data_IF_216868525638
#
_entry.id   IF_216868525638
#
_cell.length_a   1.000
_cell.length_b   1.000
_cell.length_c   1.000
_cell.angle_alpha   90.00
_cell.angle_beta   90.00
_cell.angle_gamma   90.00
#
_symmetry.space_group_name_H-M   'P 1'
#
loop_
_entity.id
_entity.type
_entity.pdbx_description
1 polymer ?
#
# COMPACT_ATOMS: atom_id res chain seq x y z
N UNK A 1 35.97 -4.38 33.12
CA UNK A 1 35.25 -3.70 31.64
C UNK A 1 34.39 -5.47 31.18
N UNK A 2 32.86 -4.98 31.71
CA UNK A 2 32.31 -6.25 31.58
C UNK A 2 31.08 -6.20 30.62
N UNK A 3 31.29 -6.38 29.53
CA UNK A 3 30.48 -6.21 28.09
C UNK A 3 29.27 -6.32 28.64
N UNK A 4 27.99 -5.60 29.67
CA UNK A 4 26.30 -5.98 29.67
C UNK A 4 26.02 -6.39 28.29
N UNK A 5 25.54 -8.13 27.89
CA UNK A 5 24.83 -8.09 27.16
C UNK A 5 23.40 -8.05 27.39
N UNK A 6 22.39 -7.07 26.94
CA UNK A 6 21.71 -6.12 27.68
C UNK A 6 21.02 -6.73 26.10
N UNK A 7 19.97 -8.03 26.80
CA UNK A 7 18.86 -8.58 25.51
C UNK A 7 17.80 -7.29 25.10
N UNK A 8 17.38 -6.73 24.03
CA UNK A 8 15.94 -6.36 24.07
C UNK A 8 15.14 -7.47 24.28
N UNK A 9 14.09 -7.81 25.07
CA UNK A 9 13.20 -8.15 25.35
C UNK A 9 11.97 -7.05 25.08
N UNK A 10 10.78 -7.73 24.80
CA UNK A 10 9.50 -6.95 24.26
C UNK A 10 8.61 -6.12 25.36
N UNK A 11 8.03 -5.41 24.78
CA UNK A 11 6.55 -4.65 25.77
C UNK A 11 5.89 -5.10 26.58
N UNK A 12 6.23 -4.43 27.37
CA UNK A 12 5.31 -4.38 28.79
C UNK A 12 3.83 -3.90 28.52
N UNK A 13 3.11 -4.53 29.13
CA UNK A 13 1.32 -3.83 28.82
C UNK A 13 1.11 -2.53 29.88
N UNK A 14 1.12 -1.90 29.05
CA UNK A 14 0.67 0.03 29.65
C UNK A 14 2.24 0.89 29.66
N UNK A 15 3.06 0.48 29.17
CA UNK A 15 4.23 1.59 28.87
C UNK A 15 3.77 2.41 27.90
N UNK A 16 4.04 3.62 27.58
CA UNK A 16 3.80 4.99 26.83
C UNK A 16 4.80 5.28 25.64
N UNK A 17 5.87 4.43 25.75
CA UNK A 17 7.02 4.63 25.19
C UNK A 17 6.69 3.83 23.12
N UNK A 18 7.29 4.73 22.36
CA UNK A 18 7.33 4.95 21.04
C UNK A 18 7.68 3.62 20.66
N UNK A 19 7.46 2.40 20.20
CA UNK A 19 8.05 1.54 19.51
C UNK A 19 7.96 0.90 18.05
N UNK A 20 8.87 0.58 17.04
CA UNK A 20 9.20 0.43 15.89
C UNK A 20 9.28 -0.91 15.72
N UNK A 21 8.76 -1.40 14.24
CA UNK A 21 9.07 -2.58 13.32
C UNK A 21 8.66 -2.02 11.80
N UNK A 22 9.30 -3.81 11.37
CA UNK A 22 9.57 -3.59 9.95
C UNK A 22 8.19 -4.32 9.35
N UNK A 23 7.81 -4.09 8.41
CA UNK A 23 6.92 -5.39 7.82
C UNK A 23 7.25 -5.07 6.35
N UNK A 24 7.08 -6.26 5.54
CA UNK A 24 8.01 -6.49 4.20
C UNK A 24 6.60 -7.30 3.65
N UNK A 25 5.61 -6.52 2.44
CA UNK A 25 4.84 -6.73 1.47
C UNK A 25 5.66 -7.55 0.42
N UNK A 26 5.27 -8.73 -0.26
CA UNK A 26 6.04 -9.03 -1.73
C UNK A 26 5.21 -10.71 -2.01
N UNK A 27 5.52 -10.37 -3.41
CA UNK A 27 5.23 -11.84 -4.47
C UNK A 27 6.49 -12.48 -4.13
N UNK A 28 6.24 -13.57 -4.22
CA UNK A 28 7.10 -15.06 -4.38
C UNK A 28 6.54 -15.57 -5.76
N UNK A 29 7.50 -15.54 -6.47
CA UNK A 29 6.97 -16.32 -7.74
C UNK A 29 7.57 -17.92 -7.81
N UNK A 30 6.69 -19.00 -8.09
CA UNK A 30 7.01 -19.92 -7.76
C UNK A 30 6.84 -20.48 -9.69
N UNK A 31 7.59 -21.78 -9.73
CA UNK A 31 6.99 -22.73 -10.61
C UNK A 31 6.60 -24.13 -10.76
N UNK A 32 5.64 -24.34 -11.25
CA UNK A 32 4.79 -25.16 -10.80
C UNK A 32 5.59 -26.44 -11.22
N UNK A 33 5.51 -27.72 -10.33
CA UNK A 33 6.59 -29.09 -10.72
C UNK A 33 6.11 -29.50 -12.14
N UNK A 34 7.11 -29.78 -12.67
CA UNK A 34 7.21 -30.09 -14.33
C UNK A 34 7.35 -29.19 -15.46
N UNK A 35 6.88 -28.02 -14.72
CA UNK A 35 7.48 -26.78 -16.00
C UNK A 35 8.94 -26.68 -15.85
N UNK A 36 9.17 -25.88 -17.28
CA UNK A 36 10.66 -25.79 -16.77
C UNK A 36 10.84 -24.39 -17.11
N UNK A 37 12.15 -24.41 -16.29
CA UNK A 37 12.55 -23.44 -15.63
C UNK A 37 12.90 -22.09 -16.48
N UNK A 38 12.15 -20.92 -16.43
CA UNK A 38 11.49 -20.14 -17.11
C UNK A 38 12.85 -18.93 -17.55
N UNK A 39 13.82 -19.43 -16.28
CA UNK A 39 15.35 -18.96 -16.35
C UNK A 39 16.48 -19.48 -16.07
N UNK A 40 16.50 -20.00 -17.14
CA UNK A 40 17.97 -21.26 -16.86
C UNK A 40 19.14 -20.47 -16.99
N UNK A 41 19.18 -19.48 -17.44
CA UNK A 41 20.57 -18.61 -17.08
C UNK A 41 20.71 -17.93 -15.46
N UNK A 42 19.83 -17.90 -15.09
CA UNK A 42 19.34 -17.66 -13.78
C UNK A 42 20.59 -18.37 -12.60
N UNK A 43 21.75 -17.73 -11.88
CA UNK A 43 22.53 -18.23 -11.42
C UNK A 43 22.17 -18.62 -9.81
N UNK A 44 20.48 -18.09 -9.36
CA UNK A 44 19.61 -18.61 -8.59
C UNK A 44 19.45 -19.95 -8.18
N UNK A 45 19.63 -20.68 -7.23
CA UNK A 45 18.98 -21.65 -6.88
C UNK A 45 17.51 -22.55 -7.33
N UNK A 46 16.95 -22.75 -8.60
CA UNK A 46 15.78 -23.39 -8.06
C UNK A 46 15.32 -24.52 -7.42
N UNK A 47 14.73 -24.31 -6.13
CA UNK A 47 14.95 -24.96 -5.38
C UNK A 47 13.33 -25.50 -5.67
N UNK A 48 13.63 -27.24 -6.11
CA UNK A 48 12.71 -27.96 -6.67
C UNK A 48 11.71 -28.81 -5.55
N UNK A 49 11.93 -27.76 -3.81
CA UNK A 49 10.56 -28.11 -3.02
C UNK A 49 9.28 -28.11 -3.26
N UNK A 50 8.42 -28.43 -2.90
CA UNK A 50 7.11 -28.31 -3.25
C UNK A 50 6.03 -27.43 -2.14
N UNK A 51 5.54 -26.23 -2.89
CA UNK A 51 5.05 -24.85 -2.26
C UNK A 51 4.31 -24.86 -2.43
N UNK A 52 3.38 -25.92 -1.77
CA UNK A 52 1.93 -25.85 -2.52
C UNK A 52 0.82 -24.97 -2.16
N UNK A 53 1.10 -24.38 -1.24
CA UNK A 53 0.17 -22.51 -0.32
C UNK A 53 1.44 -21.73 -0.01
N UNK A 54 0.86 -20.70 0.19
CA UNK A 54 1.09 -19.59 0.93
C UNK A 54 1.97 -19.86 2.91
N UNK A 55 1.02 -20.74 2.88
CA UNK A 55 1.35 -21.66 4.72
C UNK A 55 2.54 -22.29 4.06
N UNK A 56 2.53 -23.11 3.32
CA UNK A 56 3.98 -23.77 3.18
C UNK A 56 4.74 -23.15 3.21
N UNK A 57 4.91 -22.20 2.36
CA UNK A 57 6.06 -21.08 2.32
C UNK A 57 6.53 -20.62 3.56
N UNK A 58 5.72 -20.13 4.16
CA UNK A 58 5.57 -19.33 5.42
C UNK A 58 6.08 -20.13 6.68
N UNK A 59 5.98 -21.48 6.25
CA UNK A 59 6.69 -22.41 7.45
C UNK A 59 8.10 -22.66 6.85
N UNK A 60 8.38 -22.52 5.60
CA UNK A 60 9.94 -22.58 5.20
C UNK A 60 10.63 -21.53 5.53
N UNK A 61 10.09 -20.52 5.49
CA UNK A 61 10.92 -19.26 5.47
C UNK A 61 10.82 -19.13 6.93
N UNK A 62 9.98 -19.15 7.60
CA UNK A 62 10.20 -19.38 9.43
C UNK A 62 11.25 -20.25 9.79
N UNK A 63 11.58 -21.16 9.02
CA UNK A 63 12.46 -22.26 9.47
C UNK A 63 13.96 -21.69 9.06
N UNK A 64 13.89 -21.33 7.70
CA UNK A 64 14.94 -20.68 7.57
C UNK A 64 15.76 -19.80 8.04
N UNK A 65 14.58 -18.81 8.84
CA UNK A 65 14.86 -17.23 9.82
C UNK A 65 15.30 -18.06 11.20
N UNK A 66 14.86 -19.03 11.62
CA UNK A 66 14.90 -19.84 12.87
C UNK A 66 16.74 -20.05 12.68
N UNK A 67 16.57 -21.39 11.48
CA UNK A 67 18.37 -21.66 11.59
C UNK A 67 19.23 -20.81 11.62
N UNK A 68 19.23 -19.63 10.98
CA UNK A 68 20.40 -18.61 11.56
C UNK A 68 20.14 -17.51 12.59
N UNK A 69 19.02 -18.22 13.69
CA UNK A 69 19.37 -17.81 15.34
C UNK A 69 18.04 -16.29 15.16
N UNK A 70 17.47 -16.28 14.12
CA UNK A 70 16.27 -14.98 14.37
C UNK A 70 14.69 -15.67 14.88
N UNK A 71 13.97 -15.78 15.70
CA UNK A 71 12.71 -15.67 16.11
C UNK A 71 11.56 -15.80 14.86
N UNK A 72 11.15 -16.47 14.66
CA UNK A 72 10.62 -16.58 13.54
C UNK A 72 8.97 -17.49 13.90
N UNK A 73 7.87 -17.05 13.43
CA UNK A 73 6.52 -17.59 13.56
C UNK A 73 5.56 -17.69 12.45
N UNK A 74 4.70 -18.08 12.19
CA UNK A 74 3.79 -18.42 11.13
C UNK A 74 2.25 -17.70 11.75
N UNK A 75 1.62 -16.70 11.43
CA UNK A 75 0.34 -16.22 11.48
C UNK A 75 -0.78 -17.13 12.13
N UNK A 76 -1.28 -18.29 10.67
CA UNK A 76 -2.17 -19.34 10.41
C UNK A 76 -1.70 -20.36 12.08
N UNK A 77 -0.54 -20.27 12.68
CA UNK A 77 -0.81 -21.61 13.74
C UNK A 77 -1.05 -20.78 15.07
N UNK A 78 -1.76 -19.25 14.75
CA UNK A 78 -2.27 -18.28 15.67
C UNK A 78 -1.18 -18.17 17.20
N UNK A 79 -0.13 -17.62 17.06
CA UNK A 79 0.67 -17.14 17.85
C UNK A 79 0.38 -16.62 19.49
N UNK A 80 0.85 -16.49 20.34
CA UNK A 80 0.51 -16.00 21.61
C UNK A 80 0.39 -14.66 21.78
N UNK A 81 0.43 -13.55 22.50
CA UNK A 81 0.42 -12.07 22.70
C UNK A 81 2.00 -12.33 22.98
N UNK A 82 3.04 -13.10 23.47
CA UNK A 82 4.34 -12.80 23.99
C UNK A 82 4.94 -13.71 22.44
N UNK A 83 4.58 -14.00 21.71
CA UNK A 83 5.36 -14.40 20.88
C UNK A 83 5.14 -13.49 19.46
N UNK A 84 4.14 -12.60 19.26
CA UNK A 84 4.27 -11.28 18.32
C UNK A 84 4.69 -10.50 18.94
N UNK A 85 5.41 -10.17 19.91
CA UNK A 85 6.45 -9.40 20.40
C UNK A 85 7.55 -9.65 20.58
N UNK A 86 8.00 -10.83 20.45
CA UNK A 86 9.35 -11.14 20.34
C UNK A 86 9.90 -11.86 18.99
N UNK A 87 9.28 -12.54 18.02
CA UNK A 87 9.22 -13.25 16.88
C UNK A 87 8.95 -12.33 15.58
N UNK A 88 9.87 -12.63 14.29
CA UNK A 88 8.96 -12.24 13.24
C UNK A 88 7.69 -12.96 12.85
N UNK A 89 6.80 -12.49 12.19
CA UNK A 89 5.68 -13.05 12.42
C UNK A 89 5.14 -13.18 10.34
N UNK A 90 5.40 -14.29 9.76
CA UNK A 90 5.13 -14.24 8.32
C UNK A 90 3.78 -14.50 8.51
N UNK A 91 3.37 -14.12 7.51
CA UNK A 91 1.55 -14.17 6.91
C UNK A 91 1.22 -14.35 5.42
N UNK A 92 0.09 -14.81 4.84
CA UNK A 92 -0.13 -14.74 3.44
C UNK A 92 -0.63 -13.07 3.41
N UNK A 93 -0.72 -12.70 2.35
CA UNK A 93 -0.87 -11.00 2.03
C UNK A 93 -1.59 -11.10 0.15
N UNK A 94 -3.35 -11.83 0.72
CA UNK A 94 -3.80 -11.60 -0.30
C UNK A 94 -3.81 -10.32 -1.33
N UNK A 95 -3.28 -9.34 -0.53
CA UNK A 95 -3.75 -7.73 -1.66
C UNK A 95 -2.37 -7.67 -2.09
N UNK A 96 -1.61 -8.55 -1.89
CA UNK A 96 -0.03 -8.44 -2.58
C UNK A 96 -0.33 -9.00 -3.76
N UNK A 97 -0.96 -10.26 -3.88
CA UNK A 97 -0.70 -11.66 -5.06
C UNK A 97 -1.83 -11.80 -5.73
N UNK A 98 -3.01 -11.18 -5.31
CA UNK A 98 -4.20 -11.11 -6.85
C UNK A 98 -4.76 -10.54 -7.95
N UNK A 99 -4.66 -11.19 -9.03
CA UNK A 99 -5.67 -9.94 -10.05
C UNK A 99 -6.48 -9.95 -10.71
N UNK A 100 -7.12 -10.86 -9.49
CA UNK A 100 -9.30 -10.14 -9.59
C UNK A 100 -9.50 -9.25 -9.38
N UNK A 101 -8.39 -7.94 -9.08
CA UNK A 101 -8.71 -6.53 -8.97
C UNK A 101 -8.16 -5.79 -10.18
N UNK A 102 -7.67 -6.66 -11.25
CA UNK A 102 -7.51 -5.75 -12.37
C UNK A 102 -6.82 -6.47 -13.59
N UNK A 103 -7.98 -7.45 -14.15
CA UNK A 103 -7.67 -8.18 -15.47
C UNK A 103 -6.87 -6.90 -16.49
N UNK A 104 -5.43 -7.53 -16.29
CA UNK A 104 -4.51 -6.69 -17.33
C UNK A 104 -3.54 -5.93 -16.97
N UNK A 105 -3.05 -6.09 -15.81
CA UNK A 105 -2.43 -5.29 -15.13
C UNK A 105 -0.35 -6.16 -15.41
N UNK A 106 -0.43 -7.16 -15.82
CA UNK A 106 0.50 -8.52 -16.04
C UNK A 106 0.59 -9.55 -17.42
N UNK A 107 1.41 -9.61 -17.55
CA UNK A 107 1.25 -10.06 -19.13
C UNK A 107 0.97 -11.78 -19.04
N UNK A 108 0.33 -11.80 -19.95
CA UNK A 108 -0.62 -12.97 -20.33
C UNK A 108 0.69 -14.10 -19.50
N UNK A 109 1.98 -14.23 -20.15
CA UNK A 109 3.25 -15.01 -20.15
C UNK A 109 3.58 -14.89 -19.11
N UNK A 110 3.71 -14.33 -17.87
CA UNK A 110 3.80 -14.01 -16.91
C UNK A 110 3.22 -14.77 -15.53
N UNK A 111 1.32 -15.00 -15.92
CA UNK A 111 0.77 -15.29 -15.42
C UNK A 111 0.65 -16.93 -15.79
N UNK A 112 1.30 -17.43 -17.21
CA UNK A 112 1.44 -19.20 -17.69
C UNK A 112 2.63 -19.37 -17.14
N UNK A 113 3.52 -18.37 -17.02
CA UNK A 113 5.06 -18.94 -16.51
C UNK A 113 5.32 -19.23 -14.76
N UNK A 114 4.42 -18.45 -14.15
CA UNK A 114 4.50 -18.47 -12.43
C UNK A 114 3.26 -18.76 -12.12
N UNK A 115 3.31 -19.15 -10.96
CA UNK A 115 2.36 -18.97 -9.37
C UNK A 115 2.84 -17.97 -8.53
N UNK A 116 1.77 -16.96 -8.31
CA UNK A 116 2.24 -15.79 -7.37
C UNK A 116 1.28 -16.05 -6.16
N UNK A 117 2.80 -15.69 -5.16
CA UNK A 117 2.21 -16.20 -3.87
C UNK A 117 2.51 -14.76 -3.12
N UNK A 118 1.14 -13.74 -2.22
CA UNK A 118 1.06 -12.47 -1.87
C UNK A 118 1.63 -13.45 -0.75
N UNK A 119 2.70 -12.45 0.23
CA UNK A 119 3.61 -12.93 1.42
C UNK A 119 3.70 -11.35 2.11
N UNK A 120 3.26 -11.68 3.55
CA UNK A 120 4.25 -10.35 4.53
C UNK A 120 4.91 -11.03 5.56
N UNK A 121 5.97 -10.42 6.13
CA UNK A 121 6.66 -10.59 7.06
C UNK A 121 6.68 -9.30 8.07
N UNK A 122 6.28 -9.63 8.96
CA UNK A 122 6.34 -8.84 10.36
C UNK A 122 7.20 -8.81 11.23
N UNK A 123 8.18 -7.63 11.88
CA UNK A 123 9.48 -7.77 12.77
C UNK A 123 8.49 -7.24 14.09
N UNK A 124 9.15 -8.18 15.19
CA UNK A 124 8.41 -7.78 16.92
C UNK A 124 9.23 -6.59 16.97
N UNK A 125 8.54 -5.67 17.88
CA UNK A 125 8.55 -4.43 18.66
C UNK A 125 9.63 -4.23 19.07
N UNK A 126 10.47 -3.12 18.88
CA UNK A 126 11.55 -2.78 19.66
C UNK A 126 11.62 -1.86 20.87
N UNK A 127 12.12 -1.52 21.78
CA UNK A 127 12.59 -0.89 22.68
C UNK A 127 13.41 0.12 22.47
N UNK A 128 13.05 1.63 23.59
CA UNK A 128 14.11 2.69 23.46
C UNK A 128 14.58 2.82 24.80
N UNK A 129 15.81 3.25 25.42
CA UNK A 129 16.53 2.95 26.38
C UNK A 129 16.67 4.20 27.41
N UNK A 130 16.87 3.75 28.84
CA UNK A 130 17.11 5.27 29.70
C UNK A 130 17.79 6.37 30.08
N UNK A 131 18.92 6.70 28.66
CA UNK A 131 19.44 7.89 27.91
C UNK A 131 18.07 8.47 27.02
N UNK A 132 17.66 7.41 26.87
CA UNK A 132 16.45 7.12 25.83
C UNK A 132 14.85 8.28 26.28
N UNK A 133 14.89 7.56 27.43
CA UNK A 133 13.46 7.74 28.54
C UNK A 133 13.61 9.61 28.61
N UNK A 134 15.13 9.93 28.66
CA UNK A 134 15.19 11.80 29.20
C UNK A 134 14.79 12.40 27.72
N UNK A 135 15.75 11.53 26.50
CA UNK A 135 15.24 11.83 25.06
C UNK A 135 13.82 11.17 24.93
N UNK A 136 13.13 10.94 25.49
CA UNK A 136 12.17 10.30 24.83
C UNK A 136 11.36 12.01 25.57
N UNK A 137 11.51 11.99 27.00
CA UNK A 137 10.58 13.41 27.44
C UNK A 137 10.39 15.28 26.51
N UNK A 138 11.61 14.82 26.23
CA UNK A 138 12.03 15.83 24.92
C UNK A 138 11.43 16.11 23.57
N UNK A 139 11.28 14.53 23.08
CA UNK A 139 10.86 14.15 22.22
C UNK A 139 9.37 13.81 22.06
N UNK A 140 8.55 13.56 23.33
CA UNK A 140 7.16 13.66 22.81
C UNK A 140 6.98 14.84 22.79
N UNK A 141 7.29 16.22 23.62
CA UNK A 141 7.18 17.41 22.99
C UNK A 141 7.62 17.33 21.70
N UNK A 142 8.67 17.04 20.67
CA UNK A 142 8.56 16.85 19.44
C UNK A 142 7.63 16.17 18.62
N UNK A 143 6.96 15.52 19.14
CA UNK A 143 6.25 14.22 18.25
C UNK A 143 4.97 14.07 18.27
N UNK A 144 4.84 15.50 18.29
CA UNK A 144 3.16 16.47 17.99
C UNK A 144 4.04 17.07 16.57
N UNK A 145 4.75 16.89 16.54
CA UNK A 145 5.31 17.66 15.42
C UNK A 145 5.64 16.78 14.06
N UNK A 146 6.11 15.45 14.58
CA UNK A 146 6.84 14.50 13.81
C UNK A 146 5.99 13.90 13.14
N UNK A 147 5.13 13.64 13.17
CA UNK A 147 4.04 12.96 12.02
C UNK A 147 3.69 13.93 10.74
N UNK A 148 3.56 15.05 10.89
CA UNK A 148 3.58 16.26 10.70
C UNK A 148 4.76 16.24 9.54
N UNK A 149 5.77 16.12 10.00
CA UNK A 149 7.25 16.20 9.17
C UNK A 149 6.98 15.66 8.51
N UNK A 150 7.00 13.69 8.98
CA UNK A 150 6.78 12.88 8.13
C UNK A 150 6.37 12.75 6.89
N UNK A 151 4.59 13.24 7.16
CA UNK A 151 4.15 13.21 5.85
C UNK A 151 4.70 14.35 5.13
N UNK A 152 4.85 15.37 5.71
CA UNK A 152 5.20 16.87 4.71
C UNK A 152 6.56 16.03 4.07
N UNK A 153 7.54 15.55 4.49
CA UNK A 153 8.43 15.00 3.57
C UNK A 153 8.45 14.25 2.89
N UNK A 154 7.08 12.96 3.10
CA UNK A 154 6.41 12.31 2.28
C UNK A 154 6.20 12.31 0.73
N UNK A 155 4.84 13.59 1.03
CA UNK A 155 4.74 14.20 0.27
C UNK A 155 5.22 15.18 -1.02
N UNK A 156 6.64 16.02 -0.26
CA UNK A 156 7.37 16.54 -0.95
C UNK A 156 8.34 15.86 -2.05
N UNK A 157 8.66 14.46 -1.40
CA UNK A 157 9.42 13.64 -2.22
C UNK A 157 8.98 12.17 -2.82
N UNK A 158 7.82 12.04 -2.57
CA UNK A 158 6.84 10.94 -2.67
C UNK A 158 6.86 10.90 -4.30
N UNK A 159 7.06 11.84 -5.42
CA UNK A 159 7.06 11.54 -6.59
C UNK A 159 8.56 11.03 -6.89
N UNK A 160 9.70 11.70 -6.35
CA UNK A 160 10.92 10.99 -6.31
C UNK A 160 11.20 9.45 -6.18
N UNK A 161 10.41 9.14 -4.76
CA UNK A 161 10.38 8.22 -4.72
C UNK A 161 9.91 7.40 -4.89
N UNK A 162 8.93 7.54 -6.03
CA UNK A 162 7.78 6.89 -7.11
C UNK A 162 8.49 6.11 -8.01
N UNK A 163 10.15 6.67 -8.79
CA UNK A 163 10.96 6.27 -10.08
C UNK A 163 11.71 5.75 -9.28
N UNK A 164 12.08 5.14 -8.26
CA UNK A 164 12.87 4.53 -7.73
C UNK A 164 12.38 2.57 -7.82
N UNK A 165 10.70 2.92 -7.87
CA UNK A 165 10.54 1.56 -8.09
C UNK A 165 9.40 1.89 -9.43
N UNK A 166 9.00 0.12 -10.05
CA UNK A 166 8.37 -0.10 -10.91
C UNK A 166 6.76 0.77 -10.89
N UNK A 167 6.22 1.66 -12.26
CA UNK A 167 4.82 1.85 -12.16
C UNK A 167 4.13 0.95 -11.64
N UNK A 168 3.65 -0.03 -12.28
CA UNK A 168 2.72 -0.97 -11.42
C UNK A 168 3.00 -0.88 -10.18
N UNK A 169 3.66 -0.96 -9.55
CA UNK A 169 3.74 -0.32 -8.17
C UNK A 169 3.46 0.34 -7.22
N UNK A 170 3.32 1.91 -7.82
CA UNK A 170 3.45 2.82 -7.00
C UNK A 170 2.22 3.83 -7.78
N UNK A 171 2.26 3.50 -9.10
CA UNK A 171 1.81 4.62 -9.94
C UNK A 171 -0.01 3.93 -10.79
N UNK A 172 0.22 2.50 -10.77
CA UNK A 172 -1.09 1.29 -11.24
C UNK A 172 -1.23 0.36 -10.21
N UNK A 173 -0.93 0.99 -9.14
CA UNK A 173 -1.58 -0.21 -7.94
C UNK A 173 -2.48 0.33 -7.28
N UNK A 174 -3.89 0.13 -7.13
CA UNK A 174 -4.73 0.35 -6.17
C UNK A 174 -4.38 0.29 -4.58
N UNK A 175 -3.67 -0.88 -4.29
CA UNK A 175 -3.24 -1.39 -3.17
C UNK A 175 -2.19 -0.59 -2.36
N UNK A 176 -1.24 0.21 -2.92
CA UNK A 176 -0.21 1.11 -2.10
C UNK A 176 -0.27 2.36 -2.74
N UNK A 177 -1.37 2.67 -2.94
CA UNK A 177 -1.56 4.21 -3.64
C UNK A 177 -0.52 4.95 -3.29
N UNK A 178 -0.20 6.06 -4.37
CA UNK A 178 0.57 7.31 -3.74
C UNK A 178 -0.06 8.30 -2.89
N UNK A 179 -0.02 9.10 -1.92
CA UNK A 179 -0.82 10.23 -1.27
C UNK A 179 -1.50 11.30 -1.86
N UNK A 180 -1.16 11.42 -3.02
CA UNK A 180 -2.22 12.02 -3.74
C UNK A 180 -3.81 11.32 -3.88
N UNK A 181 -3.77 10.14 -3.82
CA UNK A 181 -4.63 8.93 -3.14
C UNK A 181 -5.74 9.16 -2.19
N UNK A 182 -4.91 10.29 -1.09
CA UNK A 182 -5.32 10.41 -0.12
C UNK A 182 -7.18 11.49 0.03
N UNK A 183 -7.29 11.02 1.61
CA UNK A 183 -9.18 11.40 1.57
C UNK A 183 -9.01 13.16 1.16
N UNK A 184 -7.82 13.59 1.56
CA UNK A 184 -8.07 15.29 1.42
C UNK A 184 -7.77 15.54 -0.11
N UNK A 185 -7.06 15.08 -0.55
CA UNK A 185 -6.78 15.13 -2.12
C UNK A 185 -8.11 14.76 -2.93
N UNK A 186 -8.86 13.61 -2.53
CA UNK A 186 -10.30 13.25 -2.91
C UNK A 186 -11.00 14.26 -2.98
N UNK A 187 -11.02 14.79 -1.71
CA UNK A 187 -11.99 15.92 -1.06
C UNK A 187 -11.84 17.21 -2.35
N UNK A 188 -10.41 17.50 -1.78
CA UNK A 188 -10.06 18.47 -2.52
C UNK A 188 -9.16 18.63 -3.86
N UNK A 189 -9.55 18.31 -4.95
CA UNK A 189 -8.55 17.45 -6.26
C UNK A 189 -8.29 19.02 -7.01
N UNK A 190 -8.65 20.24 -6.98
CA UNK A 190 -8.00 21.21 -7.15
C UNK A 190 -7.04 21.92 -6.63
N UNK A 191 -6.50 21.50 -5.13
CA UNK A 191 -5.26 21.82 -4.53
C UNK A 191 -4.07 21.64 -5.59
N UNK A 192 -2.87 22.44 -5.66
CA UNK A 192 -1.74 22.34 -5.83
C UNK A 192 -0.80 21.69 -4.75
N UNK A 193 0.25 21.21 -5.20
CA UNK A 193 1.06 20.17 -4.37
C UNK A 193 1.98 21.12 -2.97
N UNK A 194 1.52 21.68 -3.21
CA UNK A 194 2.07 23.59 -2.53
C UNK A 194 1.18 23.66 -1.16
N UNK A 195 0.05 23.94 -2.02
CA UNK A 195 -1.08 24.05 -0.81
C UNK A 195 -1.68 22.45 -0.06
N UNK A 196 -1.76 21.21 -0.75
CA UNK A 196 -1.63 20.12 0.03
C UNK A 196 -0.29 20.12 1.47
N UNK A 197 1.03 20.77 0.96
CA UNK A 197 2.19 20.54 2.11
C UNK A 197 1.65 21.86 2.67
N UNK A 198 1.55 22.68 2.76
CA UNK A 198 0.47 23.71 3.82
C UNK A 198 -0.69 23.03 4.53
N UNK A 199 -1.76 22.35 4.15
CA UNK A 199 -2.51 21.64 4.70
C UNK A 199 -1.81 20.95 5.84
N UNK A 200 -1.06 19.99 5.63
CA UNK A 200 -0.11 18.78 6.00
C UNK A 200 0.23 19.77 7.32
N UNK A 201 1.26 20.62 7.05
CA UNK A 201 1.76 21.85 7.70
C UNK A 201 1.35 21.96 9.02
N UNK A 202 -0.51 22.63 8.59
CA UNK A 202 -1.12 23.46 9.33
C UNK A 202 -2.30 22.29 10.07
N UNK A 203 -1.99 21.19 10.19
CA UNK A 203 -2.86 20.04 11.10
C UNK A 203 -2.38 20.52 12.76
N UNK A 204 -3.00 20.64 13.45
CA UNK A 204 -3.05 21.11 14.72
C UNK A 204 -3.01 19.72 15.35
N UNK A 205 -3.41 18.88 15.13
CA UNK A 205 -3.72 17.53 16.12
C UNK A 205 -3.84 16.33 14.83
N UNK A 206 -3.52 15.31 15.34
CA UNK A 206 -3.12 14.19 14.20
C UNK A 206 -4.32 12.95 13.91
N UNK A 207 -5.58 13.24 15.04
CA UNK A 207 -6.68 13.12 14.19
C UNK A 207 -7.05 12.91 12.75
N UNK A 208 -6.84 14.08 12.71
CA UNK A 208 -7.26 14.99 11.35
C UNK A 208 -6.42 14.74 10.43
N UNK A 209 -5.33 15.01 10.94
CA UNK A 209 -4.26 14.53 9.71
C UNK A 209 -4.40 13.34 9.41
N UNK A 210 -4.10 11.97 10.22
CA UNK A 210 -4.38 10.60 10.21
C UNK A 210 -6.37 10.13 9.48
N UNK A 211 -7.23 11.22 9.58
CA UNK A 211 -8.01 11.00 8.94
C UNK A 211 -8.07 11.08 7.25
N UNK A 212 -7.40 12.42 7.16
CA UNK A 212 -7.30 12.99 5.67
C UNK A 212 -6.21 11.63 4.94
N UNK A 213 -4.98 11.62 6.08
CA UNK A 213 -3.87 10.77 5.09
C UNK A 213 -3.91 9.05 5.57
N UNK A 214 -4.08 8.91 6.27
CA UNK A 214 -4.00 7.07 6.65
C UNK A 214 -4.71 6.71 5.59
N UNK A 215 -6.08 6.02 5.27
CA UNK A 215 -6.29 5.46 4.04
C UNK A 215 -6.91 6.27 3.15
N UNK A 216 -6.32 5.85 1.60
CA UNK A 216 -7.47 5.98 0.60
C UNK A 216 -8.98 5.48 1.07
N UNK A 217 -9.83 6.57 0.19
CA UNK A 217 -11.24 6.25 0.38
C UNK A 217 -11.56 5.20 -0.84
N UNK A 218 -11.54 3.64 -0.50
CA UNK A 218 -12.02 2.78 -1.06
C UNK A 218 -11.24 2.15 -1.85
N UNK A 219 -9.65 2.79 -1.98
CA UNK A 219 -8.70 2.11 -2.56
C UNK A 219 -7.78 0.76 -1.88
N UNK A 220 -7.29 1.12 -0.64
CA UNK A 220 -6.66 0.48 0.22
C UNK A 220 -5.42 1.22 1.18
N UNK A 221 -4.37 0.70 1.95
CA UNK A 221 -4.03 1.70 2.60
C UNK A 221 -2.86 2.63 1.81
N UNK A 222 -2.88 3.75 2.02
CA UNK A 222 -1.31 4.83 1.23
C UNK A 222 0.04 3.92 1.23
N UNK A 223 0.73 3.85 0.26
CA UNK A 223 2.32 3.69 0.10
C UNK A 223 3.29 4.28 1.25
N UNK A 224 2.16 5.61 1.67
CA UNK A 224 2.88 5.90 3.11
C UNK A 224 1.32 5.73 3.86
N UNK A 225 1.92 4.43 4.75
CA UNK A 225 0.59 4.20 5.98
C UNK A 225 0.62 4.53 7.53
N UNK A 226 0.09 5.54 7.93
CA UNK A 226 0.38 6.32 9.53
C UNK A 226 -0.96 5.49 10.50
N UNK A 227 -1.64 4.96 9.90
CA UNK A 227 -2.92 4.11 10.49
C UNK A 227 -2.52 3.65 12.12
N UNK A 228 -1.50 2.93 12.03
CA UNK A 228 -0.75 1.89 13.11
C UNK A 228 -0.46 3.47 14.22
N UNK A 229 -0.82 4.57 13.96
CA UNK A 229 -0.11 5.69 15.04
C UNK A 229 -1.64 6.21 15.54
N UNK A 230 -2.65 5.77 15.11
CA UNK A 230 -3.88 5.82 15.23
C UNK A 230 -4.26 6.34 16.98
N UNK A 231 -4.33 6.97 17.91
CA UNK A 231 -5.06 7.26 19.12
C UNK A 231 -6.84 7.43 19.65
N UNK A 232 -6.79 6.97 20.31
CA UNK A 232 -6.42 6.06 21.16
C UNK A 232 -5.79 4.96 20.46
N UNK A 233 -4.50 4.24 20.66
CA UNK A 233 -3.96 2.89 19.92
C UNK A 233 -5.36 2.00 19.80
N UNK A 234 -5.62 1.25 18.85
CA UNK A 234 -6.34 0.55 18.93
C UNK A 234 -5.96 -1.29 19.02
N UNK A 235 -5.10 -1.12 18.67
CA UNK A 235 -4.21 -2.75 19.49
C UNK A 235 -3.08 -2.41 19.46
N UNK A 236 -1.93 -3.25 19.66
CA UNK A 236 -0.42 -3.09 19.96
C UNK A 236 0.47 -2.52 18.78
N UNK A 237 0.06 -2.47 17.65
CA UNK A 237 0.79 -2.09 16.60
C UNK A 237 1.31 0.04 16.83
N UNK A 238 2.27 0.08 16.70
CA UNK A 238 2.50 1.80 16.68
C UNK A 238 3.73 1.68 15.52
N UNK A 239 3.37 1.25 14.22
CA UNK A 239 4.11 1.31 13.02
C UNK A 239 3.93 2.29 12.52
N UNK A 240 4.88 2.83 11.41
CA UNK A 240 4.95 3.14 9.97
C UNK A 240 5.04 2.60 9.08
N UNK A 241 3.64 2.24 7.75
CA UNK A 241 3.97 1.50 7.33
C UNK A 241 4.76 1.85 5.73
N UNK A 242 6.19 1.41 5.55
CA UNK A 242 6.19 1.59 4.23
C UNK A 242 5.98 1.01 3.04
N UNK A 243 5.38 1.37 1.81
CA UNK A 243 4.80 -0.10 1.48
C UNK A 243 4.82 0.06 -0.19
N UNK A 244 5.65 0.96 -0.80
CA UNK A 244 5.93 1.23 -2.18
C UNK A 244 6.99 0.13 -2.70
N UNK A 245 8.28 0.00 -1.89
CA UNK A 245 8.61 -1.09 -2.11
C UNK A 245 8.02 -2.38 -2.58
N UNK A 246 8.54 -3.39 -3.77
CA UNK A 246 8.10 -4.13 -4.74
C UNK A 246 9.05 -5.63 -3.70
N UNK A 247 8.27 -6.34 -3.93
CA UNK A 247 8.27 -7.68 -3.21
C UNK A 247 9.36 -8.09 -3.96
N UNK A 248 10.25 -8.66 -2.74
CA UNK A 248 12.27 -9.19 -3.55
C UNK A 248 12.91 -9.66 -2.18
N UNK A 249 13.66 -10.67 -3.06
CA UNK A 249 14.55 -11.67 -2.29
C UNK A 249 15.74 -11.24 -2.79
N UNK A 250 16.12 -9.85 -3.33
CA UNK A 250 17.07 -9.49 -3.30
C UNK A 250 17.90 -8.80 -1.73
N UNK A 251 18.79 -9.56 -1.39
CA UNK A 251 19.16 -8.91 -0.25
C UNK A 251 19.60 -7.52 -0.32
N UNK A 252 20.36 -6.77 -1.20
CA UNK A 252 20.77 -5.47 -1.29
C UNK A 252 19.90 -4.22 -1.83
N UNK A 253 18.48 -5.43 -2.46
CA UNK A 253 17.58 -4.15 -2.66
C UNK A 253 16.59 -4.09 -1.50
N UNK A 254 16.81 -5.10 0.00
CA UNK A 254 15.76 -4.69 0.73
C UNK A 254 16.48 -4.27 1.81
N UNK A 255 18.12 -4.16 1.75
CA UNK A 255 19.25 -3.35 2.77
C UNK A 255 19.17 -2.14 2.56
N UNK A 256 18.94 -1.88 1.17
CA UNK A 256 19.21 -0.26 0.67
C UNK A 256 17.91 0.62 0.87
N UNK A 257 16.85 0.07 0.58
CA UNK A 257 15.36 -0.21 1.30
C UNK A 257 15.07 0.71 2.32
N UNK A 258 15.33 -0.46 3.87
CA UNK A 258 15.59 -0.20 4.79
C UNK A 258 16.10 0.82 5.40
N UNK A 259 17.03 1.08 4.83
CA UNK A 259 18.26 2.21 5.18
C UNK A 259 17.45 3.64 4.76
N UNK A 260 16.88 3.49 3.80
CA UNK A 260 16.30 5.02 3.33
C UNK A 260 14.72 5.25 4.19
N UNK A 261 13.93 3.77 4.66
CA UNK A 261 12.77 4.27 5.52
C UNK A 261 13.58 5.08 6.96
N UNK A 262 14.79 4.42 7.34
CA UNK A 262 15.30 4.31 9.19
C UNK A 262 15.12 6.13 8.64
N UNK A 263 16.19 6.87 7.25
CA UNK A 263 16.82 7.90 7.54
C UNK A 263 15.89 8.82 6.64
N UNK A 264 14.35 8.39 6.40
CA UNK A 264 13.15 9.31 6.55
C UNK A 264 12.61 9.51 7.80
N UNK A 265 12.30 8.41 8.45
CA UNK A 265 12.00 8.42 9.92
C UNK A 265 13.21 9.31 10.75
N UNK A 266 14.21 9.56 10.71
CA UNK A 266 15.50 10.27 11.51
C UNK A 266 15.25 11.62 11.24
N UNK A 267 15.73 11.73 9.87
CA UNK A 267 14.85 13.14 9.43
C UNK A 267 13.85 13.47 9.86
N UNK A 268 12.69 13.34 9.61
CA UNK A 268 11.76 13.87 10.36
C UNK A 268 11.30 13.84 12.18
N UNK A 269 11.93 13.31 12.65
CA UNK A 269 12.13 12.94 13.84
C UNK A 269 13.48 14.65 14.60
N UNK A 270 14.66 14.54 13.92
CA UNK A 270 15.44 15.00 14.30
C UNK A 270 16.03 16.56 13.15
N UNK A 271 15.18 16.87 12.48
CA UNK A 271 15.19 17.52 11.93
C UNK A 271 14.25 19.31 12.70
N UNK A 272 15.03 20.52 12.58
CA UNK A 272 14.47 21.58 13.07
C UNK A 272 13.12 22.41 12.52
N UNK A 273 12.02 22.50 13.07
CA UNK A 273 10.64 22.78 12.63
C UNK A 273 10.68 23.86 11.09
N UNK A 274 11.34 24.66 11.86
CA UNK A 274 11.04 26.18 10.85
C UNK A 274 12.63 25.73 9.42
N UNK A 275 13.51 25.02 9.55
CA UNK A 275 14.43 24.90 8.24
C UNK A 275 14.18 23.56 7.85
N UNK A 276 13.26 23.00 8.07
CA UNK A 276 12.45 21.76 7.49
C UNK A 276 11.52 22.31 6.58
N UNK A 277 10.42 23.03 7.01
CA UNK A 277 9.45 23.27 6.90
C UNK A 277 9.36 24.62 5.16
N UNK A 278 10.55 25.28 6.09
CA UNK A 278 11.27 26.44 4.59
C UNK A 278 11.96 25.09 3.92
N UNK A 279 12.29 24.09 3.57
CA UNK A 279 13.44 23.58 2.68
C UNK A 279 12.00 22.68 1.75
N UNK A 280 11.33 22.44 2.59
CA UNK A 280 10.03 21.22 1.94
C UNK A 280 9.29 22.41 1.21
N UNK A 281 8.95 23.29 1.32
CA UNK A 281 8.38 24.70 0.60
C UNK A 281 9.31 24.75 -0.42
N UNK A 282 10.33 24.94 -0.64
CA UNK A 282 10.96 25.23 -2.10
C UNK A 282 11.14 24.38 -2.64
N UNK A 283 11.23 23.14 -2.30
CA UNK A 283 11.24 21.50 -3.13
C UNK A 283 9.88 21.00 -3.64
N UNK A 284 8.64 21.14 -2.72
CA UNK A 284 7.32 20.87 -3.35
C UNK A 284 7.10 21.77 -4.74
N UNK A 285 7.76 23.08 -4.75
CA UNK A 285 7.53 24.09 -6.15
C UNK A 285 8.01 23.40 -7.08
N UNK A 286 9.45 23.12 -6.85
CA UNK A 286 10.31 22.73 -8.17
C UNK A 286 9.45 21.43 -8.87
N UNK A 287 9.93 21.42 -10.55
CA UNK A 287 9.58 20.46 -11.27
C UNK A 287 10.49 19.37 -10.83
N UNK A 288 10.35 18.08 -11.63
CA UNK A 288 10.64 16.69 -11.08
C UNK A 288 11.91 16.67 -12.24
N UNK A 289 12.78 16.39 -12.27
CA UNK A 289 13.67 15.56 -13.10
C UNK A 289 15.28 15.93 -13.30
N UNK A 290 15.91 16.19 -14.07
CA UNK A 290 17.85 16.09 -13.98
C UNK A 290 18.39 17.45 -14.44
N UNK A 291 17.42 18.75 -15.16
CA UNK A 291 17.18 19.64 -15.60
C UNK A 291 17.55 21.12 -14.73
N UNK A 292 18.29 22.16 -15.59
CA UNK A 292 18.85 23.26 -13.97
C UNK A 292 17.40 23.23 -13.09
N UNK A 293 17.66 23.47 -12.31
CA UNK A 293 16.34 24.16 -11.13
C UNK A 293 14.72 23.07 -11.13
N UNK A 294 15.16 21.76 -11.37
CA UNK A 294 14.45 20.83 -11.03
C UNK A 294 14.93 20.17 -10.00
N UNK A 295 14.03 19.65 -9.39
CA UNK A 295 14.90 18.79 -7.89
C UNK A 295 14.53 17.28 -8.57
N UNK A 296 15.99 16.49 -8.34
CA UNK A 296 16.21 15.02 -8.64
C UNK A 296 15.94 14.01 -7.84
N UNK A 297 16.29 13.13 -8.17
CA UNK A 297 16.28 11.84 -7.31
C UNK A 297 17.30 12.10 -6.35
N UNK A 298 18.44 12.18 -7.15
CA UNK A 298 19.70 12.52 -6.46
C UNK A 298 19.95 13.53 -5.19
N UNK A 299 19.68 14.78 -5.71
CA UNK A 299 18.96 15.66 -4.57
C UNK A 299 18.37 15.04 -3.57
N UNK A 300 17.14 14.74 -3.33
CA UNK A 300 16.81 14.12 -2.60
C UNK A 300 17.37 13.27 -1.50
N UNK A 301 18.25 11.74 -2.41
CA UNK A 301 19.34 11.29 -1.17
C UNK A 301 20.75 11.76 -0.66
N UNK A 302 20.98 13.41 -1.56
CA UNK A 302 22.22 13.31 -0.76
C UNK A 302 21.28 14.53 0.08
N UNK A 303 20.59 14.86 -0.04
CA UNK A 303 19.91 16.09 1.42
C UNK A 303 19.43 14.58 2.37
N UNK A 304 18.63 13.72 2.15
CA UNK A 304 18.32 12.93 3.00
C UNK A 304 19.55 12.20 3.67
N UNK A 305 20.79 12.41 3.27
CA UNK A 305 22.00 11.75 4.03
C UNK A 305 22.19 10.50 3.37
N UNK A 306 21.81 10.02 2.02
CA UNK A 306 22.02 8.59 1.67
C UNK A 306 22.80 8.75 0.36
N UNK A 307 23.81 8.98 0.24
CA UNK A 307 24.69 9.11 -0.51
C UNK A 307 25.13 7.93 -1.57
N UNK A 308 24.80 6.55 -0.71
CA UNK A 308 25.12 5.36 -1.51
C UNK A 308 24.18 4.71 -1.80
N UNK A 309 22.74 5.02 -1.69
CA UNK A 309 21.47 4.73 -1.96
C UNK A 309 21.05 5.97 -3.34
N UNK A 310 22.26 6.93 -3.89
CA UNK A 310 21.63 8.02 -4.52
C UNK A 310 22.67 6.96 -5.51
N UNK A 311 23.78 6.56 -5.47
CA UNK A 311 24.38 5.48 -6.25
C UNK A 311 23.22 4.37 -6.49
N UNK A 312 22.91 3.80 -5.88
CA UNK A 312 22.22 2.79 -6.17
C UNK A 312 21.25 2.32 -6.71
N UNK A 313 20.13 3.39 -6.67
CA UNK A 313 18.99 3.59 -7.34
C UNK A 313 18.83 4.63 -8.63
N UNK A 314 19.83 5.23 -8.67
CA UNK A 314 19.52 6.48 -10.12
C UNK A 314 21.44 6.53 -10.77
N UNK A 315 21.92 5.72 -10.52
CA UNK A 315 22.76 4.85 -11.89
C UNK A 315 21.95 5.09 -12.73
N UNK A 316 21.31 4.12 -12.98
CA UNK A 316 20.51 3.25 -14.42
C UNK A 316 19.82 5.58 -14.76
N UNK A 317 18.88 6.03 -14.16
CA UNK A 317 18.33 7.09 -14.46
C UNK A 317 19.10 8.11 -15.00
N UNK A 318 20.73 8.30 -14.82
CA UNK A 318 21.50 9.01 -15.31
C UNK A 318 22.01 8.52 -16.92
N UNK A 319 21.91 7.50 -17.09
CA UNK A 319 22.00 6.79 -17.88
C UNK A 319 21.48 6.62 -19.30
N UNK A 320 19.85 6.81 -18.52
CA UNK A 320 18.99 7.02 -19.53
C UNK A 320 17.56 8.02 -19.37
N UNK A 321 18.15 9.07 -19.74
CA UNK A 321 17.38 9.88 -19.10
C UNK A 321 15.82 10.44 -20.06
N UNK A 322 15.81 9.58 -21.34
CA UNK A 322 14.45 9.54 -22.37
C UNK A 322 13.42 8.60 -21.33
N UNK A 323 13.86 7.41 -20.58
CA UNK A 323 13.25 6.94 -20.03
C UNK A 323 12.35 7.25 -18.59
N UNK A 324 13.60 8.09 -18.13
CA UNK A 324 13.15 8.55 -16.97
C UNK A 324 12.18 9.72 -17.14
N UNK A 325 11.80 10.46 -18.64
CA UNK A 325 11.28 11.81 -18.61
C UNK A 325 9.95 10.51 -18.83
N UNK A 326 10.30 9.84 -19.80
CA UNK A 326 8.75 9.05 -19.95
C UNK A 326 8.10 8.76 -18.95
N UNK A 327 8.83 8.24 -17.73
CA UNK A 327 8.21 7.30 -16.59
C UNK A 327 7.23 8.81 -15.50
N UNK A 328 8.34 10.24 -15.65
CA UNK A 328 7.59 11.15 -14.91
C UNK A 328 6.56 11.44 -15.73
N UNK A 329 6.33 11.76 -16.76
CA UNK A 329 4.93 11.92 -17.55
C UNK A 329 4.07 11.31 -17.37
N UNK A 330 4.08 9.26 -17.35
CA UNK A 330 3.41 8.97 -16.96
C UNK A 330 2.85 9.12 -15.78
N UNK A 331 3.68 8.99 -14.58
CA UNK A 331 3.52 9.74 -13.02
C UNK A 331 2.32 10.67 -13.19
N UNK A 332 2.51 11.50 -13.71
CA UNK A 332 1.96 12.69 -13.64
C UNK A 332 0.05 12.32 -14.24
N UNK A 333 0.37 11.63 -15.65
CA UNK A 333 -0.60 11.31 -16.23
C UNK A 333 -1.81 10.49 -15.25
N UNK A 334 -1.13 9.39 -14.62
CA UNK A 334 -2.03 8.47 -13.89
C UNK A 334 -2.70 9.71 -12.46
N UNK A 335 -1.87 10.55 -11.97
CA UNK A 335 -1.74 11.80 -10.70
C UNK A 335 -3.16 12.34 -11.54
N UNK A 336 -3.35 12.94 -12.94
CA UNK A 336 -4.28 13.90 -13.53
C UNK A 336 -5.41 13.52 -13.36
N UNK A 337 -5.41 11.50 -14.11
CA UNK A 337 -6.55 10.48 -14.50
C UNK A 337 -7.38 10.91 -13.19
N UNK A 338 -6.54 10.22 -11.69
CA UNK A 338 -7.10 10.30 -10.45
C UNK A 338 -7.74 11.53 -10.22
N UNK A 339 -7.25 12.95 -10.21
CA UNK A 339 -7.56 14.05 -10.26
C UNK A 339 -9.31 14.87 -10.89
N UNK A 340 -9.20 14.50 -12.05
CA UNK A 340 -10.43 13.83 -12.86
C UNK A 340 -11.34 12.97 -12.22
N UNK A 341 -11.27 11.92 -12.40
CA UNK A 341 -12.26 11.03 -11.11
C UNK A 341 -12.98 11.87 -9.81
N UNK A 342 -12.05 12.53 -9.24
CA UNK A 342 -12.03 12.56 -8.05
C UNK A 342 -13.03 14.03 -8.13
N UNK A 343 -13.17 14.98 -9.41
CA UNK A 343 -13.85 16.08 -9.34
C UNK A 343 -15.11 15.42 -10.44
N UNK A 344 -14.96 14.40 -10.91
CA UNK A 344 -16.20 14.39 -11.66
C UNK A 344 -17.08 13.78 -10.64
N UNK A 345 -16.64 12.62 -9.19
CA UNK A 345 -17.58 12.16 -8.14
C UNK A 345 -18.03 13.32 -7.26
N UNK A 346 -17.26 14.10 -6.80
CA UNK A 346 -17.59 15.30 -6.39
C UNK A 346 -18.88 16.21 -7.01
N UNK A 347 -18.86 16.36 -8.22
CA UNK A 347 -19.95 16.90 -9.33
C UNK A 347 -21.82 15.81 -8.97
N UNK A 348 -21.19 14.68 -9.33
CA UNK A 348 -22.34 13.88 -8.94
C UNK A 348 -22.69 13.90 -7.60
N UNK A 349 -21.91 13.64 -6.36
CA UNK A 349 -22.19 14.24 -5.17
C UNK A 349 -23.56 15.07 -4.55
N UNK A 350 -22.68 16.19 -5.55
CA UNK A 350 -23.28 17.23 -5.20
C UNK A 350 -25.12 17.88 -6.06
N UNK A 351 -24.85 16.71 -6.88
CA UNK A 351 -26.41 16.45 -7.56
C UNK A 351 -27.38 15.48 -7.27
N UNK A 352 -26.73 14.56 -6.68
CA UNK A 352 -27.46 13.79 -5.79
C UNK A 352 -28.07 14.28 -4.02
N UNK A 353 -27.33 15.37 -3.89
CA UNK A 353 -28.02 16.01 -2.46
C UNK A 353 -28.48 17.39 -2.50
N UNK A 354 -29.00 17.45 -4.01
CA UNK A 354 -29.85 18.57 -4.46
C UNK A 354 -30.98 18.20 -4.64
N UNK A 355 -31.38 16.94 -4.46
CA UNK A 355 -32.92 16.60 -5.02
C UNK A 355 -33.53 16.43 -3.81
N UNK A 356 -33.08 16.19 -2.71
CA UNK A 356 -33.78 16.21 -1.86
C UNK A 356 -34.45 17.72 -0.40
N UNK A 357 -33.99 18.24 -1.33
CA UNK A 357 -34.73 20.11 -0.33
C UNK A 357 -35.53 20.35 -1.42
N UNK A 358 -36.53 19.81 -2.06
CA UNK A 358 -37.17 20.28 -3.27
C UNK A 358 -38.94 19.49 -3.29
N UNK A 359 -39.06 19.07 -1.46
CA UNK A 359 -40.42 19.07 -1.08
C UNK A 359 -41.06 19.31 0.49
N UNK A 360 -41.20 20.31 0.80
CA UNK A 360 -42.31 21.06 1.64
C UNK A 360 -42.62 22.82 0.86
N UNK A 361 -43.60 22.68 0.48
CA UNK A 361 -44.85 23.51 1.22
C UNK A 361 -45.84 24.19 -0.17
N UNK A 362 -47.34 23.36 0.20
CA UNK A 362 -48.61 23.82 -0.06
C UNK A 362 -49.34 23.11 0.88
N UNK A 363 -50.21 23.65 1.55
CA UNK A 363 -51.12 23.12 2.90
C UNK A 363 -52.42 23.06 1.93
N UNK A 364 -52.74 22.28 3.56
CA UNK A 364 -54.50 21.74 3.57
C UNK A 364 -55.23 21.45 2.58
N UNK A 365 -56.35 20.21 3.08
CA UNK A 365 -57.68 20.59 3.73
C UNK A 365 -58.14 18.76 4.11
N UNK A 366 -58.69 19.12 4.98
CA UNK A 366 -58.67 17.89 5.96
C UNK A 366 -60.09 17.10 5.36
N UNK A 367 -60.67 16.09 6.23
CA UNK A 367 -60.20 14.60 7.23
C UNK A 367 -60.85 13.12 6.67
N UNK A 368 -59.59 12.51 7.98
CA UNK A 368 -60.05 10.74 7.95
C UNK A 368 -61.32 10.38 8.19
N UNK A 369 -62.07 9.40 7.65
CA UNK A 369 -62.80 8.67 7.91
C UNK A 369 -62.99 7.00 7.14
N UNK A 370 -62.39 6.10 7.86
CA UNK A 370 -63.29 4.94 8.05
C UNK A 370 -63.28 3.93 6.60
N UNK A 371 -62.57 2.95 6.73
CA UNK A 371 -63.26 1.42 7.26
C UNK A 371 -62.54 0.47 5.83
N UNK A 372 -62.31 -0.61 6.65
CA UNK A 372 -62.67 -2.39 6.21
C UNK A 372 -61.95 -2.52 4.44
N UNK A 373 -61.19 -4.06 5.30
CA UNK A 373 -61.23 -5.50 4.47
C UNK A 373 -60.36 -5.58 3.52
N UNK A 374 -59.66 -6.09 3.20
CA UNK A 374 -59.19 -7.84 3.31
C UNK A 374 -59.58 -7.70 1.75
N UNK A 375 -58.70 -7.89 1.08
CA UNK A 375 -58.84 -9.61 0.52
C UNK A 375 -57.87 -9.68 -0.15
N UNK A 376 -57.14 -11.08 -0.74
CA UNK A 376 -56.47 -11.49 -1.37
C UNK A 376 -56.70 -11.34 -3.13
N UNK A 377 -56.03 -11.61 -4.10
CA UNK A 377 -56.21 -12.63 -4.79
C UNK A 377 -55.25 -12.21 -6.13
N UNK A 378 -54.59 -13.48 -6.34
CA UNK A 378 -53.82 -13.51 -7.69
C UNK A 378 -54.10 -13.54 -9.18
N UNK A 379 -54.03 -13.16 -10.25
CA UNK A 379 -54.06 -13.63 -11.33
C UNK A 379 -52.80 -13.50 -12.25
N UNK A 380 -52.20 -14.64 -12.80
CA UNK A 380 -51.71 -14.84 -14.05
C UNK A 380 -52.44 -14.92 -15.30
N UNK A 381 -51.87 -14.71 -16.57
CA UNK A 381 -52.19 -15.78 -17.82
C UNK A 381 -52.28 -14.84 -18.99
N UNK A 382 -51.17 -14.96 -19.76
CA UNK A 382 -50.84 -15.35 -21.28
C UNK A 382 -51.84 -14.91 -22.32
N UNK A 383 -51.26 -15.20 -23.99
CA UNK A 383 -50.50 -15.74 -24.08
C UNK A 383 -50.68 -15.25 -25.80
N UNK A 384 -50.21 -16.42 -26.76
CA UNK A 384 -49.93 -15.99 -28.37
C UNK A 384 -48.73 -15.13 -28.93
N UNK A 385 -47.97 -15.82 -29.78
CA UNK A 385 -48.14 -17.69 -30.50
C UNK A 385 -47.88 -17.68 -31.64
N UNK A 386 -46.75 -18.22 -32.43
CA UNK A 386 -46.59 -18.67 -33.47
C UNK A 386 -45.52 -19.34 -34.04
N UNK A 387 -44.71 -20.56 -33.83
CA UNK A 387 -44.94 -21.75 -34.45
C UNK A 387 -44.02 -21.65 -36.12
N UNK A 388 -43.43 -23.01 -36.25
CA UNK A 388 -43.00 -23.82 -37.57
C UNK A 388 -41.71 -23.16 -37.79
N UNK A 389 -41.03 -24.19 -38.50
CA UNK A 389 -40.84 -25.42 -38.26
C UNK A 389 -39.25 -25.92 -39.38
N UNK A 390 -39.05 -27.18 -39.04
CA UNK A 390 -37.92 -27.85 -40.00
C UNK A 390 -37.18 -28.86 -39.20
N UNK A 391 -37.57 -30.10 -39.06
CA UNK A 391 -36.88 -31.39 -38.95
C UNK A 391 -35.65 -32.03 -39.89
N UNK A 392 -34.93 -32.60 -39.27
CA UNK A 392 -34.95 -34.27 -39.87
C UNK A 392 -33.56 -34.56 -39.65
N UNK A 393 -32.73 -35.54 -39.68
CA UNK A 393 -31.71 -36.17 -39.50
C UNK A 393 -30.66 -37.27 -38.70
N UNK A 394 -31.31 -38.53 -38.98
CA UNK A 394 -30.66 -39.75 -38.20
C UNK A 394 -29.44 -40.42 -38.13
N UNK A 395 -28.77 -40.21 -37.26
CA UNK A 395 -27.59 -41.35 -36.72
C UNK A 395 -27.34 -42.55 -37.73
N UNK A 396 -26.36 -43.89 -37.70
CA UNK A 396 -25.12 -43.39 -37.14
C UNK A 396 -23.69 -44.55 -38.23
N UNK A 397 -22.46 -44.64 -37.65
CA UNK A 397 -22.20 -46.05 -37.58
C UNK A 397 -20.30 -45.64 -37.26
N UNK A 398 -19.61 -46.96 -36.54
CA UNK A 398 -18.71 -47.10 -36.56
C UNK A 398 -17.47 -46.56 -37.26
N UNK A 399 -15.98 -47.19 -37.14
CA UNK A 399 -15.54 -48.35 -36.04
C UNK A 399 -13.79 -48.54 -35.67
N UNK A 400 -13.94 -49.27 -34.84
CA UNK A 400 -12.00 -49.29 -34.41
C UNK A 400 -11.58 -49.78 -35.53
N UNK A 401 -10.45 -49.59 -35.06
CA UNK A 401 -8.95 -50.25 -36.24
C UNK A 401 -7.67 -50.27 -35.43
N UNK A 402 -6.92 -51.30 -34.82
CA UNK A 402 -5.42 -50.91 -34.57
C UNK A 402 -4.70 -50.73 -35.91
N UNK A 403 -3.12 -50.49 -35.26
CA UNK A 403 -2.10 -51.18 -35.56
C UNK A 403 -1.32 -49.87 -35.75
N UNK A 404 0.53 -50.83 -35.02
CA UNK A 404 1.27 -50.03 -35.03
C UNK A 404 2.26 -49.20 -34.87
#
# INVERSE_FOLDING_TARGET
MSQENISDTAPVEGETDLTFGLELEFILATVDEGKPDPHPKDPREVDGKKLSSTFVIDQEIGKKLRAVGIPAIVEEEKPTKEEYKTCWVMKSDITVGDDEDGPGKVTQEWNELYTKNGMEISSPPYYYTKPAKDAITKVLKTIRENYRHLLAIAHTYEPLLMLIFPSERVSDNPWCPPLFNSRLTKKHPDLTRAEVLENILGYTDNESLLYDFGESLGSGRLGFNLVGLATPYKNEQRTIEFRHHHGSLDPEAILNWIHVCIKLVEKACFAKSDELSTQLRQDVAKPIGFDEGDLSTIDFFMWLGCPAQAYYYCANMVTDKDALKQRIEYDATCREHFLKWARHRLQVEAEDSGEDEGQDSSKESEPTTSNSESTDENEADQDEGNDESGDSGENPSNSNEDES
#
